data_IF_351517968744
#
_entry.id   IF_351517968744
#
_cell.length_a   1.000
_cell.length_b   1.000
_cell.length_c   1.000
_cell.angle_alpha   90.00
_cell.angle_beta   90.00
_cell.angle_gamma   90.00
#
_symmetry.space_group_name_H-M   'P 1'
#
loop_
_entity.id
_entity.type
_entity.pdbx_description
1 polymer ?
#
# COMPACT_ATOMS: atom_id res chain seq x y z
N UNK A 1 17.02 -20.02 -2.65
CA UNK A 1 16.68 -19.46 -3.48
C UNK A 1 14.89 -20.05 -3.96
N UNK A 2 14.27 -20.91 -3.64
CA UNK A 2 13.10 -21.68 -3.67
C UNK A 2 12.24 -21.50 -2.24
N UNK A 3 12.85 -20.91 -1.18
CA UNK A 3 12.32 -21.14 0.74
C UNK A 3 12.01 -19.43 0.54
N UNK A 4 11.88 -18.52 -0.29
CA UNK A 4 11.65 -17.20 -0.68
C UNK A 4 9.98 -17.37 -1.21
N UNK A 5 10.23 -17.85 -2.13
CA UNK A 5 9.01 -18.25 -2.78
C UNK A 5 7.52 -18.60 -2.44
N UNK A 6 7.70 -19.50 -0.68
CA UNK A 6 6.70 -20.08 -0.36
C UNK A 6 6.31 -19.39 0.45
N UNK A 7 7.23 -18.07 1.79
CA UNK A 7 7.05 -17.29 2.11
C UNK A 7 6.02 -15.87 1.84
N UNK A 8 6.27 -15.58 0.47
CA UNK A 8 5.59 -15.05 -0.41
C UNK A 8 4.01 -15.41 -0.78
N UNK A 9 3.24 -16.36 -0.81
CA UNK A 9 2.44 -16.73 -1.57
C UNK A 9 1.79 -16.90 -0.15
N UNK A 10 2.13 -17.33 1.17
CA UNK A 10 1.56 -17.69 2.49
C UNK A 10 1.36 -16.30 3.57
N UNK A 11 2.47 -15.16 2.86
CA UNK A 11 1.75 -13.77 3.26
C UNK A 11 0.52 -13.49 2.36
N UNK A 12 0.45 -13.42 1.09
CA UNK A 12 -0.86 -13.35 0.13
C UNK A 12 -1.75 -14.18 0.45
N UNK A 13 -1.94 -15.29 0.91
CA UNK A 13 -2.89 -15.92 1.21
C UNK A 13 -3.78 -15.45 2.62
N UNK A 14 -2.96 -15.27 3.71
CA UNK A 14 -3.21 -14.27 5.15
C UNK A 14 -3.43 -12.54 4.77
N UNK A 15 -3.26 -12.38 3.73
CA UNK A 15 -3.52 -11.14 3.14
C UNK A 15 -5.06 -10.45 2.77
N UNK A 16 -5.70 -11.63 2.17
CA UNK A 16 -6.33 -11.77 1.89
C UNK A 16 -7.46 -12.34 3.26
N UNK A 17 -7.43 -12.35 4.36
CA UNK A 17 -7.98 -13.05 5.55
C UNK A 17 -7.47 -11.63 6.44
N UNK A 18 -6.72 -10.31 6.12
CA UNK A 18 -6.85 -8.86 6.62
C UNK A 18 -7.96 -8.26 6.57
N UNK A 19 -8.02 -8.03 4.86
CA UNK A 19 -8.90 -7.33 4.72
C UNK A 19 -10.60 -7.62 5.03
N UNK A 20 -10.73 -8.52 6.17
CA UNK A 20 -11.90 -8.86 6.83
C UNK A 20 -11.80 -8.74 8.14
N UNK A 21 -10.50 -8.50 8.49
CA UNK A 21 -10.42 -8.45 10.39
C UNK A 21 -9.80 -6.87 11.01
N UNK A 22 -10.49 -6.08 10.86
CA UNK A 22 -10.03 -5.09 12.05
C UNK A 22 -9.84 -5.84 13.35
N UNK A 23 -8.27 -5.36 13.67
CA UNK A 23 -7.91 -5.65 14.43
C UNK A 23 -8.21 -6.58 15.63
N UNK A 24 -7.95 -7.64 15.63
CA UNK A 24 -8.27 -8.86 17.32
C UNK A 24 -7.81 -9.63 16.47
N UNK A 25 -6.95 -10.68 17.84
CA UNK A 25 -6.66 -11.49 18.42
C UNK A 25 -6.42 -12.74 17.58
N UNK A 26 -4.34 -12.88 18.03
CA UNK A 26 -3.59 -13.96 18.17
C UNK A 26 -4.09 -15.17 17.43
N UNK A 27 -2.82 -15.71 16.37
CA UNK A 27 -2.98 -16.89 16.08
C UNK A 27 -1.68 -17.06 15.78
N UNK A 28 -1.16 -17.97 16.43
CA UNK A 28 0.59 -18.37 16.92
C UNK A 28 0.95 -19.55 15.66
N UNK A 29 1.27 -19.56 14.31
CA UNK A 29 1.82 -20.70 13.72
C UNK A 29 3.41 -19.92 13.71
N UNK A 30 4.29 -21.33 14.32
CA UNK A 30 5.61 -21.28 14.21
C UNK A 30 6.70 -21.43 12.73
N UNK A 31 6.78 -20.17 12.34
CA UNK A 31 7.36 -20.09 10.95
C UNK A 31 7.25 -18.40 10.45
N UNK A 32 5.80 -17.78 10.88
CA UNK A 32 5.57 -16.60 10.12
C UNK A 32 5.48 -15.18 11.07
N UNK A 33 5.70 -15.96 12.60
CA UNK A 33 5.36 -14.61 13.80
C UNK A 33 6.23 -13.73 13.01
N UNK A 34 7.74 -13.58 12.80
CA UNK A 34 8.51 -12.93 13.00
C UNK A 34 8.35 -11.86 11.80
N UNK A 35 7.58 -12.47 10.48
CA UNK A 35 7.66 -11.10 9.82
C UNK A 35 6.47 -10.40 10.07
N UNK A 36 5.33 -10.50 10.47
CA UNK A 36 4.09 -9.94 11.24
C UNK A 36 4.40 -8.79 12.14
N UNK A 37 5.51 -9.66 12.75
CA UNK A 37 6.01 -8.69 14.20
C UNK A 37 6.70 -7.45 13.68
N UNK A 38 8.18 -7.96 12.68
CA UNK A 38 8.48 -6.91 12.18
C UNK A 38 7.81 -5.31 11.23
N UNK A 39 6.59 -5.80 10.99
CA UNK A 39 6.08 -5.37 10.28
C UNK A 39 4.98 -4.48 11.09
N UNK A 40 4.49 -4.90 11.96
CA UNK A 40 3.69 -3.92 13.34
C UNK A 40 4.82 -3.18 13.93
N UNK A 41 6.30 -3.61 14.34
CA UNK A 41 7.49 -3.24 14.64
C UNK A 41 7.86 -1.86 14.16
N UNK A 42 7.69 -1.69 12.44
CA UNK A 42 8.39 -0.98 11.55
C UNK A 42 7.25 0.18 11.73
N UNK A 43 5.70 0.16 11.59
CA UNK A 43 4.49 0.70 11.42
C UNK A 43 4.81 1.42 12.85
N UNK A 44 4.81 0.79 14.10
CA UNK A 44 4.58 1.29 15.10
C UNK A 44 5.47 2.41 15.80
N UNK A 45 7.12 2.16 15.16
CA UNK A 45 8.06 3.04 15.46
C UNK A 45 7.82 4.54 14.24
N UNK A 46 7.35 4.11 13.56
CA UNK A 46 6.69 5.17 12.54
C UNK A 46 5.51 6.41 13.05
N UNK A 47 4.85 5.92 13.65
CA UNK A 47 3.84 6.59 14.61
C UNK A 47 4.12 6.98 15.86
N UNK A 48 5.59 6.80 16.33
CA UNK A 48 5.99 7.49 17.83
C UNK A 48 6.74 8.94 17.18
N UNK A 49 7.77 8.12 15.93
CA UNK A 49 8.13 9.43 15.02
C UNK A 49 7.34 10.21 14.77
N UNK A 50 6.58 9.72 14.13
CA UNK A 50 5.46 11.29 13.45
C UNK A 50 4.02 11.09 14.03
N UNK A 51 3.80 11.88 15.12
CA UNK A 51 2.51 11.51 15.85
C UNK A 51 1.39 12.33 15.01
N UNK A 52 1.66 13.06 14.68
CA UNK A 52 0.80 13.83 13.75
C UNK A 52 -0.12 13.25 12.69
N UNK A 53 1.10 12.73 12.05
CA UNK A 53 0.54 12.11 10.83
C UNK A 53 0.09 10.52 11.30
N UNK A 54 0.91 9.93 12.18
CA UNK A 54 0.13 8.95 12.61
C UNK A 54 0.13 7.24 11.52
N UNK A 55 -0.71 6.48 11.53
CA UNK A 55 -0.82 5.28 10.71
C UNK A 55 -1.90 5.44 9.95
N UNK A 56 -1.25 5.94 8.61
CA UNK A 56 -2.64 5.86 7.04
C UNK A 56 -2.86 4.57 6.75
N UNK A 57 -4.02 4.28 6.50
CA UNK A 57 -4.40 2.87 5.88
C UNK A 57 -3.50 2.58 4.48
N UNK A 58 -3.17 1.67 4.16
CA UNK A 58 -1.74 1.39 3.05
C UNK A 58 -0.18 1.56 3.61
N UNK A 59 -0.17 1.96 4.54
CA UNK A 59 1.18 1.93 4.89
C UNK A 59 2.01 0.32 4.91
N UNK A 60 0.68 -0.50 5.78
CA UNK A 60 0.95 -1.72 6.00
C UNK A 60 1.34 -2.44 5.04
N UNK A 61 0.90 -2.30 3.63
CA UNK A 61 1.46 -3.15 1.96
C UNK A 61 2.98 -2.15 1.81
N UNK A 62 2.68 -1.19 1.93
CA UNK A 62 4.26 -0.37 1.10
C UNK A 62 5.46 -1.28 2.22
N UNK A 63 5.38 -1.47 3.94
CA UNK A 63 5.94 -1.97 4.23
C UNK A 63 6.08 -3.21 4.18
N UNK A 64 5.16 -4.08 3.98
CA UNK A 64 5.16 -5.38 3.95
C UNK A 64 5.89 -5.60 2.52
N UNK A 65 5.89 -5.28 1.47
CA UNK A 65 6.70 -5.36 0.31
C UNK A 65 7.87 -4.84 0.57
N UNK A 66 8.55 -3.63 1.45
CA UNK A 66 10.03 -3.35 1.70
C UNK A 66 10.47 -4.44 2.60
N UNK A 67 10.13 -5.32 3.42
CA UNK A 67 10.44 -6.14 4.31
C UNK A 67 10.70 -7.34 3.61
N UNK A 68 10.10 -7.86 2.33
CA UNK A 68 10.80 -8.69 1.30
C UNK A 68 11.94 -8.62 0.50
N UNK A 69 12.66 -7.52 0.96
CA UNK A 69 13.87 -7.04 0.21
C UNK A 69 14.83 -6.15 1.03
N UNK A 70 14.42 -5.76 1.94
CA UNK A 70 15.33 -5.47 3.26
C UNK A 70 14.61 -5.49 4.62
N UNK A 71 15.68 -5.19 5.47
CA UNK A 71 15.22 -5.42 6.80
C UNK A 71 14.75 -4.14 7.69
N UNK A 72 14.23 -4.31 8.74
CA UNK A 72 13.05 -3.95 9.30
C UNK A 72 13.46 -2.19 9.89
N UNK A 73 14.67 -2.03 9.94
CA UNK A 73 15.36 -0.61 10.07
C UNK A 73 15.79 -0.19 8.47
N UNK A 74 16.06 -0.81 7.60
CA UNK A 74 15.75 0.07 5.97
C UNK A 74 14.60 0.57 5.88
N UNK A 75 13.72 -0.28 6.14
CA UNK A 75 12.23 -0.35 5.40
C UNK A 75 11.56 0.74 6.42
N UNK A 76 11.88 0.95 7.97
CA UNK A 76 11.50 2.02 8.95
C UNK A 76 11.94 3.39 8.18
N UNK A 77 12.84 3.22 7.77
CA UNK A 77 14.06 4.86 6.71
C UNK A 77 13.31 5.34 5.74
N UNK A 78 12.50 3.92 4.53
CA UNK A 78 11.78 4.06 3.68
C UNK A 78 10.98 4.69 3.46
N UNK A 79 9.96 3.90 4.40
CA UNK A 79 8.61 4.32 4.61
C UNK A 79 9.03 5.94 5.12
N UNK A 80 9.42 6.82 5.88
CA UNK A 80 9.68 8.21 6.53
C UNK A 80 10.14 8.72 5.28
N UNK A 81 10.98 8.35 4.12
CA UNK A 81 11.45 8.82 3.35
C UNK A 81 10.25 9.17 1.75
N UNK A 82 9.31 8.02 1.72
CA UNK A 82 8.31 8.02 1.34
C UNK A 82 7.15 8.96 1.63
N UNK A 83 7.03 8.82 3.05
CA UNK A 83 5.94 9.82 3.45
C UNK A 83 6.30 11.12 3.61
N UNK A 84 7.56 11.31 4.15
CA UNK A 84 8.10 12.60 4.58
C UNK A 84 9.08 13.82 3.38
N UNK A 85 9.64 12.98 2.83
CA UNK A 85 9.88 13.61 1.50
C UNK A 85 9.82 13.67 0.11
N UNK A 86 9.17 12.35 -0.32
CA UNK A 86 9.04 12.27 -1.50
C UNK A 86 6.92 12.67 -1.92
N UNK A 87 6.46 12.69 -0.98
CA UNK A 87 5.29 12.65 -1.24
C UNK A 87 4.95 14.37 -0.33
N UNK A 88 3.66 15.41 -0.35
CA UNK A 88 3.38 16.39 -0.12
C UNK A 88 2.54 15.63 1.82
N UNK A 89 3.31 17.05 2.49
CA UNK A 89 2.80 16.69 3.67
C UNK A 89 0.87 16.13 3.88
N UNK A 90 0.30 16.61 2.83
CA UNK A 90 -1.15 16.58 2.85
C UNK A 90 -1.45 15.17 2.25
N UNK A 91 -0.30 14.27 1.80
CA UNK A 91 -1.14 13.39 1.21
C UNK A 91 -1.44 11.97 1.88
N UNK A 92 -0.95 11.96 3.01
CA UNK A 92 -1.21 10.89 3.86
C UNK A 92 -1.54 11.27 5.39
N UNK A 93 -1.84 12.74 5.81
CA UNK A 93 -2.32 13.26 6.50
C UNK A 93 -4.55 12.64 6.62
N UNK A 94 -4.56 13.40 7.43
CA UNK A 94 -6.43 13.05 8.23
C UNK A 94 -7.15 13.46 6.97
N UNK A 95 -6.69 14.43 6.20
CA UNK A 95 -7.55 14.60 5.08
C UNK A 95 -7.55 14.60 3.29
N UNK A 96 -5.99 13.85 3.42
CA UNK A 96 -6.14 13.09 2.65
C UNK A 96 -6.08 13.86 0.97
N UNK A 97 -5.72 15.40 1.24
CA UNK A 97 -5.77 16.67 -0.09
C UNK A 97 -5.19 16.25 -0.86
N UNK A 98 -3.47 15.33 -0.85
CA UNK A 98 -2.76 15.21 -2.10
C UNK A 98 -3.14 13.81 -3.21
N UNK A 99 -3.54 12.57 -2.18
CA UNK A 99 -4.22 11.82 -2.57
C UNK A 99 -5.48 12.15 -3.36
N UNK A 100 -6.64 13.01 -3.28
CA UNK A 100 -8.08 12.96 -3.59
C UNK A 100 -7.30 14.12 -4.99
N UNK A 101 -6.53 14.57 -5.15
CA UNK A 101 -5.89 15.70 -5.79
C UNK A 101 -5.60 14.50 -7.41
N UNK A 102 -4.96 13.45 -6.77
CA UNK A 102 -4.31 12.31 -8.55
C UNK A 102 -5.80 11.86 -8.08
N UNK A 103 -6.83 11.21 -7.31
CA UNK A 103 -7.91 10.77 -7.62
C UNK A 103 -8.55 11.84 -8.57
N UNK A 104 -8.63 13.03 -8.61
CA UNK A 104 -9.16 13.82 -9.60
C UNK A 104 -8.33 13.76 -11.36
N UNK A 105 -7.53 13.51 -10.87
CA UNK A 105 -6.56 13.70 -12.10
C UNK A 105 -6.57 12.25 -12.73
N UNK A 106 -6.88 11.08 -12.24
CA UNK A 106 -7.16 10.22 -12.85
C UNK A 106 -8.61 10.47 -13.44
N UNK A 107 -10.04 10.67 -12.84
CA UNK A 107 -10.83 10.82 -13.31
C UNK A 107 -10.74 11.33 -14.90
N UNK A 108 -10.25 12.65 -14.93
CA UNK A 108 -9.91 13.40 -15.83
C UNK A 108 -9.46 12.89 -17.22
N UNK A 109 -8.12 11.79 -16.90
CA UNK A 109 -7.51 11.18 -17.82
C UNK A 109 -8.20 10.16 -17.87
N UNK A 110 -9.02 9.46 -17.05
CA UNK A 110 -10.21 8.18 -17.79
C UNK A 110 -10.72 8.91 -19.22
N UNK A 111 -11.50 10.49 -18.42
CA UNK A 111 -12.78 10.73 -19.27
C UNK A 111 -11.97 11.19 -20.69
N UNK A 112 -10.54 11.64 -20.68
CA UNK A 112 -9.79 12.15 -21.94
C UNK A 112 -9.68 11.08 -23.29
N UNK A 113 -8.47 9.90 -22.01
CA UNK A 113 -8.43 8.85 -22.71
C UNK A 113 -9.02 7.74 -22.82
N UNK A 114 -9.76 7.30 -22.31
CA UNK A 114 -10.99 6.12 -22.01
C UNK A 114 -12.59 6.76 -21.45
N UNK A 115 -12.87 7.30 -22.75
CA UNK A 115 -14.21 7.64 -22.11
C UNK A 115 -15.70 7.02 -22.54
N UNK A 116 -15.48 5.57 -23.26
CA UNK A 116 -16.14 4.56 -23.21
C UNK A 116 -16.49 4.23 -21.74
N UNK A 117 -14.92 3.95 -21.27
CA UNK A 117 -15.21 3.42 -19.62
C UNK A 117 -15.74 4.59 -18.70
N UNK A 118 -15.35 5.78 -18.69
CA UNK A 118 -15.51 6.66 -18.15
C UNK A 118 -17.09 6.51 -17.94
N UNK A 119 -17.61 6.61 -19.38
CA UNK A 119 -18.91 7.01 -19.69
C UNK A 119 -19.99 5.71 -18.76
N UNK A 120 -19.36 4.05 -19.11
CA UNK A 120 -20.13 3.19 -18.48
C UNK A 120 -19.73 3.30 -16.57
N UNK A 121 -18.54 3.58 -16.35
CA UNK A 121 -19.09 3.61 -14.60
C UNK A 121 -19.81 4.73 -14.20
N UNK A 122 -19.75 6.19 -14.78
CA UNK A 122 -20.91 6.79 -14.64
C UNK A 122 -22.08 6.41 -14.94
N UNK A 123 -22.52 5.48 -15.61
CA UNK A 123 -24.15 4.42 -16.13
C UNK A 123 -24.43 3.77 -15.03
N UNK A 124 -23.29 3.54 -14.56
CA UNK A 124 -23.36 2.23 -13.09
C UNK A 124 -23.31 2.80 -11.69
N UNK A 125 -23.35 4.57 -11.57
CA UNK A 125 -23.28 5.05 -10.41
C UNK A 125 -21.81 4.86 -9.66
N UNK A 126 -20.76 4.13 -10.21
CA UNK A 126 -19.47 3.86 -9.45
C UNK A 126 -18.57 5.03 -9.42
N UNK A 127 -18.68 5.21 -7.88
CA UNK A 127 -17.92 6.73 -7.56
C UNK A 127 -16.30 5.70 -7.42
N UNK A 128 -15.59 6.30 -8.72
CA UNK A 128 -13.83 5.92 -8.86
C UNK A 128 -13.15 6.14 -7.68
N UNK A 129 -13.47 7.36 -6.92
CA UNK A 129 -12.95 7.72 -5.71
C UNK A 129 -12.43 6.60 -4.41
N UNK A 130 -13.91 5.96 -4.77
CA UNK A 130 -14.18 5.08 -3.33
C UNK A 130 -13.24 3.78 -3.85
N UNK A 131 -12.73 3.45 -5.10
CA UNK A 131 -11.85 2.33 -5.56
C UNK A 131 -10.55 2.31 -5.37
N UNK A 132 -10.47 3.73 -5.66
CA UNK A 132 -9.03 4.22 -6.38
C UNK A 132 -7.91 4.96 -4.84
N UNK A 133 -8.52 5.22 -3.85
CA UNK A 133 -8.20 5.68 -2.62
C UNK A 133 -7.00 4.58 -2.35
N UNK A 134 -7.82 3.08 -2.05
CA UNK A 134 -6.61 2.54 -1.72
C UNK A 134 -4.98 2.47 -2.29
N UNK A 135 -5.30 2.71 -3.86
CA UNK A 135 -4.61 1.93 -4.75
C UNK A 135 -3.12 3.51 -4.60
N UNK A 136 -3.92 4.67 -4.55
CA UNK A 136 -3.26 5.38 -4.12
C UNK A 136 -2.22 5.93 -3.05
N UNK A 137 -3.20 5.58 -1.80
CA UNK A 137 -2.10 5.35 -1.03
C UNK A 137 -1.04 4.03 -0.34
N UNK A 138 -1.68 2.60 -0.86
CA UNK A 138 -0.77 1.71 -1.69
C UNK A 138 -0.04 1.79 -2.30
N UNK A 139 0.06 3.02 -3.34
CA UNK A 139 1.00 3.53 -4.44
C UNK A 139 1.02 2.54 -5.20
N UNK A 140 0.33 1.41 -5.42
CA UNK A 140 -0.25 0.48 -6.38
C UNK A 140 0.29 -0.78 -6.16
N UNK A 141 0.77 -1.20 -5.13
CA UNK A 141 1.80 -2.03 -4.74
C UNK A 141 0.45 -3.35 -4.13
N UNK A 142 -0.75 -3.26 -4.19
CA UNK A 142 -1.60 -4.08 -3.80
C UNK A 142 -2.59 -4.11 -5.00
N UNK A 143 -2.94 -3.65 -5.82
CA UNK A 143 -3.36 -3.75 -6.92
C UNK A 143 -2.64 -4.09 -8.25
N UNK A 144 -1.22 -4.38 -8.54
CA UNK A 144 -0.77 -5.13 -9.64
C UNK A 144 0.34 -6.09 -8.85
N UNK A 145 0.30 -7.63 -9.94
CA UNK A 145 1.08 -8.58 -9.96
C UNK A 145 2.09 -7.95 -9.70
N UNK A 146 2.97 -8.95 -8.97
CA UNK A 146 4.04 -8.96 -8.40
C UNK A 146 5.49 -8.73 -9.72
N UNK A 147 4.90 -9.40 -10.37
CA UNK A 147 5.33 -10.04 -11.84
C UNK A 147 5.62 -8.86 -12.26
N UNK A 148 4.56 -7.31 -12.44
CA UNK A 148 4.16 -6.46 -13.01
C UNK A 148 5.04 -4.93 -12.67
N UNK A 149 5.12 -5.34 -11.21
CA UNK A 149 5.82 -3.97 -9.92
C UNK A 149 7.49 -4.42 -10.56
N UNK A 150 8.06 -5.29 -10.30
CA UNK A 150 9.56 -5.68 -10.90
C UNK A 150 9.95 -5.43 -12.08
N UNK A 151 8.96 -5.66 -13.19
CA UNK A 151 9.21 -5.50 -14.20
C UNK A 151 9.54 -3.95 -15.31
N UNK A 152 8.72 -3.20 -14.20
CA UNK A 152 8.37 -1.63 -14.23
C UNK A 152 9.66 -1.17 -13.23
N UNK A 153 10.60 -1.65 -12.28
CA UNK A 153 11.19 -0.38 -11.48
C UNK A 153 12.86 -1.37 -11.85
N UNK A 154 13.04 -2.43 -12.99
CA UNK A 154 13.76 -3.19 -13.50
C UNK A 154 14.07 -2.34 -15.23
N UNK A 155 12.87 -1.88 -15.78
CA UNK A 155 13.38 -1.50 -17.20
C UNK A 155 13.42 0.27 -17.24
N UNK A 156 12.85 0.90 -16.15
CA UNK A 156 13.08 2.34 -15.79
C UNK A 156 14.44 3.17 -15.81
N UNK A 157 15.46 2.67 -16.40
CA UNK A 157 16.75 2.65 -16.71
C UNK A 157 16.98 3.51 -17.86
#
# INVERSE_FOLDING_TARGET
MLSSRAGILNVFSQWGRIHMTGISREQHHEGNGGTIQKLQSVLHAFCLHNPKLGYCQGMNFLVGMMLLFVDAEDAFWCLVAIVERYFPSSYFDQNLIGAQADQELLKELLRSKLPKISAHLAALDIELSTVTLNWFLSLFIDSVPIECNLLSWLYGN
#
